data_IF_442472408210
#
_entry.id   IF_442472408210
#
_cell.length_a   1.000
_cell.length_b   1.000
_cell.length_c   1.000
_cell.angle_alpha   90.00
_cell.angle_beta   90.00
_cell.angle_gamma   90.00
#
_symmetry.space_group_name_H-M   'P 1'
#
loop_
_entity.id
_entity.type
_entity.pdbx_description
1 polymer ?
#
# COMPACT_ATOMS: atom_id res chain seq x y z
N UNK A 1 11.88 -2.01 15.06
CA UNK A 1 10.17 -2.15 14.31
C UNK A 1 9.45 -1.80 15.42
N UNK A 2 9.11 -0.45 15.51
CA UNK A 2 8.86 1.27 14.33
C UNK A 2 8.92 2.19 14.78
N UNK A 3 9.84 2.81 15.88
CA UNK A 3 9.27 4.14 15.93
C UNK A 3 8.51 5.08 15.66
N UNK A 4 8.60 4.66 13.96
CA UNK A 4 7.57 5.45 13.10
C UNK A 4 6.15 5.37 13.03
N UNK A 5 6.01 3.94 13.00
CA UNK A 5 4.88 3.64 13.61
C UNK A 5 4.22 4.03 14.36
N UNK A 6 4.44 3.94 15.93
CA UNK A 6 4.25 4.21 17.22
C UNK A 6 3.97 6.03 16.65
N UNK A 7 4.68 7.15 16.32
CA UNK A 7 3.83 7.95 16.18
C UNK A 7 2.81 8.19 15.46
N UNK A 8 1.99 7.49 14.21
CA UNK A 8 1.11 7.44 13.56
C UNK A 8 -0.34 6.68 14.27
N UNK A 9 -0.72 7.92 15.02
CA UNK A 9 -1.72 8.12 15.83
C UNK A 9 -3.42 7.27 15.12
N UNK A 10 -3.49 7.82 13.58
CA UNK A 10 -4.58 6.99 12.84
C UNK A 10 -4.26 5.69 12.81
N UNK A 11 -5.60 4.89 13.04
CA UNK A 11 -5.13 3.18 12.72
C UNK A 11 -5.02 3.37 11.46
N UNK A 12 -5.78 4.07 10.43
CA UNK A 12 -5.98 3.80 8.64
C UNK A 12 -4.04 4.42 8.27
N UNK A 13 -3.41 4.75 8.81
CA UNK A 13 -2.41 5.19 8.49
C UNK A 13 -1.20 4.35 8.72
N UNK A 14 -1.04 3.73 10.06
CA UNK A 14 -0.53 2.46 10.53
C UNK A 14 -0.36 1.04 9.65
N UNK A 15 -1.68 1.03 9.10
CA UNK A 15 -2.52 -0.09 8.58
C UNK A 15 -1.70 0.25 6.75
N UNK A 16 -1.99 1.31 6.49
CA UNK A 16 -1.51 1.55 4.89
C UNK A 16 0.27 1.68 5.09
N UNK A 17 1.13 2.14 5.87
CA UNK A 17 2.68 2.02 5.98
C UNK A 17 2.82 0.63 6.24
N UNK A 18 2.18 -0.42 7.49
CA UNK A 18 2.55 -1.96 7.58
C UNK A 18 2.32 -2.39 5.97
N UNK A 19 1.27 -2.14 5.51
CA UNK A 19 0.68 -2.71 3.79
C UNK A 19 2.07 -2.64 3.29
N UNK A 20 2.47 -1.47 3.30
CA UNK A 20 3.42 -0.49 1.84
C UNK A 20 4.92 -1.93 2.21
N UNK A 21 5.21 -1.77 3.92
CA UNK A 21 6.58 -1.94 3.99
C UNK A 21 6.26 -3.55 4.15
N UNK A 22 5.49 -4.78 4.38
CA UNK A 22 5.52 -5.59 4.30
C UNK A 22 5.32 -6.75 3.32
N UNK A 23 4.62 -5.59 1.81
CA UNK A 23 4.26 -6.00 0.78
C UNK A 23 5.61 -5.80 -0.40
N UNK A 24 5.85 -4.36 0.06
CA UNK A 24 6.56 -3.97 -1.15
C UNK A 24 6.08 -3.24 -1.75
N UNK A 25 4.86 -2.92 -1.64
CA UNK A 25 4.29 -2.41 -3.23
C UNK A 25 4.37 -0.60 -3.03
N UNK A 26 4.61 -0.24 -4.39
CA UNK A 26 4.69 1.01 -5.03
C UNK A 26 3.35 1.86 -4.15
N UNK A 27 3.77 3.07 -4.08
CA UNK A 27 3.15 4.42 -3.65
C UNK A 27 1.83 3.86 -4.99
N UNK A 28 2.44 4.01 -5.83
CA UNK A 28 1.15 4.05 -6.99
C UNK A 28 -0.26 2.39 -6.69
N UNK A 29 0.61 2.01 -6.45
CA UNK A 29 -0.04 0.36 -6.28
C UNK A 29 -0.86 0.60 -5.10
N UNK A 30 -0.17 0.43 -4.24
CA UNK A 30 -1.28 1.14 -2.72
C UNK A 30 -2.39 2.07 -2.79
N UNK A 31 -1.91 2.88 -3.59
CA UNK A 31 -3.43 4.12 -3.52
C UNK A 31 -4.10 3.48 -4.33
N UNK A 32 -3.88 2.49 -5.50
CA UNK A 32 -5.24 2.05 -6.19
C UNK A 32 -5.79 0.87 -5.67
N UNK A 33 -4.84 -0.45 -4.21
CA UNK A 33 -5.72 -1.08 -3.85
C UNK A 33 -7.08 -1.04 -3.48
N UNK A 34 -7.45 -2.09 -3.77
CA UNK A 34 -9.01 -2.53 -3.53
C UNK A 34 -9.17 -3.70 -2.51
N UNK A 35 -10.33 -3.48 -1.68
CA UNK A 35 -10.77 -4.36 -0.83
C UNK A 35 -10.59 -5.89 -1.38
N UNK A 36 -11.34 -5.97 -3.35
CA UNK A 36 -10.69 -7.49 -3.29
C UNK A 36 -9.64 -8.20 -3.63
N UNK A 37 -8.76 -7.16 -3.89
CA UNK A 37 -7.39 -7.70 -4.27
C UNK A 37 -6.29 -7.94 -2.98
N UNK A 38 -6.87 -8.47 -1.68
CA UNK A 38 -6.82 -8.71 -0.65
C UNK A 38 -7.45 -10.15 -0.15
N UNK A 39 -6.54 -11.34 -0.09
CA UNK A 39 -7.18 -12.42 0.05
C UNK A 39 -6.07 -12.54 1.66
N UNK A 40 -7.40 -12.38 2.77
CA UNK A 40 -6.81 -12.14 4.15
C UNK A 40 -5.90 -13.56 4.61
N UNK A 41 -6.76 -14.19 4.28
CA UNK A 41 -7.14 -15.75 4.65
C UNK A 41 -5.43 -16.35 4.14
N UNK A 42 -4.84 -16.23 2.57
CA UNK A 42 -3.67 -16.17 2.10
C UNK A 42 -2.81 -15.60 2.08
N UNK A 43 -3.18 -14.53 2.86
CA UNK A 43 -1.87 -13.51 3.39
C UNK A 43 -0.83 -13.16 1.92
N UNK A 44 -1.87 -12.91 0.65
CA UNK A 44 -1.78 -12.51 -0.13
C UNK A 44 -2.55 -10.82 -0.78
N UNK A 45 -1.55 -10.44 -1.40
CA UNK A 45 -1.85 -8.99 -2.54
C UNK A 45 -1.95 -9.11 -3.36
N UNK A 46 -2.93 -8.80 -4.52
CA UNK A 46 -2.71 -8.92 -5.94
C UNK A 46 -2.84 -7.23 -6.49
N UNK A 47 -1.48 -7.08 -7.41
CA UNK A 47 -1.23 -6.26 -7.80
C UNK A 47 -2.06 -5.64 -9.18
N UNK A 48 -3.82 -5.54 -9.20
CA UNK A 48 -4.29 -5.36 -10.37
C UNK A 48 -4.19 -4.19 -11.46
N UNK A 49 -4.03 -3.23 -10.23
CA UNK A 49 -3.80 -1.72 -11.13
C UNK A 49 -2.49 -1.23 -10.24
N UNK A 50 -1.93 0.13 -10.98
CA UNK A 50 -0.64 0.92 -10.71
C UNK A 50 -1.02 2.51 -11.16
N UNK A 51 -0.89 3.30 -10.57
CA UNK A 51 -0.69 4.74 -10.97
C UNK A 51 0.13 4.67 -11.41
N UNK A 52 0.76 4.83 -12.55
CA UNK A 52 2.02 5.51 -13.09
C UNK A 52 1.78 7.33 -13.92
N UNK A 53 2.80 7.54 -13.18
CA UNK A 53 3.28 8.67 -13.60
C UNK A 53 3.46 8.85 -14.98
N UNK A 54 2.44 9.59 -16.09
CA UNK A 54 2.95 9.90 -17.61
C UNK A 54 3.69 10.93 -17.59
N UNK A 55 4.83 10.40 -17.97
CA UNK A 55 5.99 11.75 -18.04
C UNK A 55 5.50 13.06 -19.09
N UNK A 56 5.37 13.94 -19.16
CA UNK A 56 4.85 14.83 -20.23
C UNK A 56 5.93 14.64 -21.44
N UNK A 57 5.04 14.49 -22.73
CA UNK A 57 6.26 14.54 -23.32
C UNK A 57 5.64 15.48 -24.16
N UNK A 58 6.46 16.77 -23.87
CA UNK A 58 6.19 18.22 -24.63
C UNK A 58 7.65 18.83 -24.57
#
# INVERSE_FOLDING_TARGET
MDAVLDVVEELRWRLLIETAIETGLRWGELAELRVADLDIAAAVVTVTRTVLELRPQF
#
